data_IF_776382274125
#
_entry.id   IF_776382274125
#
_cell.length_a   1.000
_cell.length_b   1.000
_cell.length_c   1.000
_cell.angle_alpha   90.00
_cell.angle_beta   90.00
_cell.angle_gamma   90.00
#
_symmetry.space_group_name_H-M   'P 1'
#
loop_
_entity.id
_entity.type
_entity.pdbx_description
1 polymer ?
#
# COMPACT_ATOMS: atom_id res chain seq x y z
N UNK A 1 11.31 -3.44 -20.12
CA UNK A 1 10.45 -3.85 -21.60
C UNK A 1 9.28 -2.59 -21.26
N UNK A 2 8.55 -2.44 -21.93
CA UNK A 2 7.62 -1.43 -21.85
C UNK A 2 6.25 -2.34 -21.11
N UNK A 3 5.34 -1.85 -20.26
CA UNK A 3 4.45 -2.62 -19.51
C UNK A 3 3.63 -3.16 -20.86
N UNK A 4 3.17 -4.19 -20.95
CA UNK A 4 1.42 -4.82 -21.68
C UNK A 4 0.84 -4.35 -21.02
N UNK A 5 -0.22 -3.65 -22.03
CA UNK A 5 -1.63 -3.21 -21.81
C UNK A 5 -2.48 -4.39 -21.06
N UNK A 6 -3.09 -4.01 -19.69
CA UNK A 6 -4.15 -4.68 -19.27
C UNK A 6 -5.03 -5.48 -19.79
N UNK A 7 -4.81 -6.94 -19.82
CA UNK A 7 -5.68 -7.74 -20.14
C UNK A 7 -7.50 -7.62 -19.94
N UNK A 8 -7.50 -6.83 -18.91
CA UNK A 8 -8.73 -6.54 -19.31
C UNK A 8 -9.52 -5.53 -19.37
N UNK A 9 -8.67 -4.25 -19.22
CA UNK A 9 -9.00 -2.99 -20.01
C UNK A 9 -9.06 -2.91 -21.02
N UNK A 10 -10.03 -3.03 -22.30
CA UNK A 10 -9.98 -3.07 -23.41
C UNK A 10 -11.17 -1.94 -23.74
N UNK A 11 -12.38 -2.35 -23.16
CA UNK A 11 -13.57 -1.02 -23.73
C UNK A 11 -13.96 -1.11 -22.12
N UNK A 12 -14.56 -1.60 -21.13
CA UNK A 12 -15.44 -1.74 -20.03
C UNK A 12 -15.28 -0.93 -19.43
N UNK A 13 -14.29 0.09 -18.75
CA UNK A 13 -13.89 0.36 -17.39
C UNK A 13 -13.80 2.09 -16.76
N UNK A 14 -13.98 3.00 -18.10
CA UNK A 14 -14.15 4.32 -17.68
C UNK A 14 -15.81 4.88 -16.91
N UNK A 15 -16.52 3.92 -17.43
CA UNK A 15 -17.78 4.31 -16.56
C UNK A 15 -18.34 2.70 -15.54
N UNK A 16 -17.02 2.01 -15.42
CA UNK A 16 -17.18 0.77 -14.31
C UNK A 16 -15.98 0.85 -13.13
N UNK A 17 -15.34 2.20 -13.64
CA UNK A 17 -14.22 2.53 -12.49
C UNK A 17 -15.14 3.23 -11.32
N UNK A 18 -14.47 2.53 -9.87
CA UNK A 18 -15.27 2.59 -8.86
C UNK A 18 -15.14 4.55 -8.43
N UNK A 19 -13.64 5.02 -9.00
CA UNK A 19 -13.03 6.84 -8.94
C UNK A 19 -12.30 6.80 -9.80
N UNK A 20 -12.36 7.38 -11.40
CA UNK A 20 -11.38 7.48 -12.33
C UNK A 20 -10.46 9.12 -11.30
N UNK A 21 -9.09 8.30 -11.56
CA UNK A 21 -8.03 9.31 -10.65
C UNK A 21 -6.99 10.30 -11.79
N UNK A 22 -6.91 9.94 -13.14
CA UNK A 22 -5.88 10.66 -13.83
C UNK A 22 -6.87 11.95 -13.92
N UNK A 23 -7.78 12.37 -14.84
CA UNK A 23 -8.34 13.75 -14.33
C UNK A 23 -8.75 14.63 -13.43
N UNK A 24 -8.80 14.16 -12.60
CA UNK A 24 -8.41 15.13 -10.97
C UNK A 24 -6.50 15.21 -10.75
N UNK A 25 -5.61 14.79 -11.05
CA UNK A 25 -4.60 14.85 -10.84
C UNK A 25 -3.84 13.79 -10.16
N UNK A 26 -4.40 13.25 -9.74
CA UNK A 26 -4.29 12.01 -8.43
C UNK A 26 -3.49 11.02 -9.03
N UNK A 27 -2.38 11.24 -9.89
CA UNK A 27 -1.43 10.42 -10.65
C UNK A 27 -0.71 9.37 -10.07
N UNK A 28 -0.42 8.01 -10.34
CA UNK A 28 0.36 6.86 -9.77
C UNK A 28 -0.28 6.69 -8.55
N UNK A 29 -1.47 6.55 -8.15
CA UNK A 29 -2.19 5.85 -6.44
C UNK A 29 -1.26 4.48 -5.75
N UNK A 30 -0.58 5.04 -4.67
CA UNK A 30 -0.32 3.85 -3.64
C UNK A 30 -1.10 3.29 -2.97
N UNK A 31 -1.78 4.04 -2.04
CA UNK A 31 -2.38 3.71 -0.92
C UNK A 31 -3.69 4.53 -1.06
N UNK A 32 -4.56 3.33 -0.16
CA UNK A 32 -6.04 4.08 0.06
C UNK A 32 -6.47 4.12 1.03
N UNK A 33 -7.26 4.72 2.08
CA UNK A 33 -7.99 4.03 3.50
C UNK A 33 -9.60 4.91 3.61
N UNK A 34 -10.53 4.47 3.74
CA UNK A 34 -11.26 5.18 4.14
C UNK A 34 -11.74 5.41 5.46
N UNK A 35 -12.27 6.95 5.71
CA UNK A 35 -12.30 7.07 7.19
C UNK A 35 -13.67 6.85 7.63
N UNK A 36 -13.92 7.67 8.83
CA UNK A 36 -15.00 7.58 9.27
C UNK A 36 -16.61 7.78 8.83
N UNK A 37 -16.12 8.79 8.40
CA UNK A 37 -17.40 9.43 7.50
C UNK A 37 -17.98 8.31 5.89
N UNK A 38 -17.01 7.46 5.79
CA UNK A 38 -17.07 6.67 4.72
C UNK A 38 -16.62 7.55 3.83
N UNK A 39 -15.59 8.61 3.64
CA UNK A 39 -14.91 8.80 2.21
C UNK A 39 -13.59 8.35 2.22
N UNK A 40 -13.10 8.19 0.96
CA UNK A 40 -12.69 7.44 0.34
C UNK A 40 -11.06 8.66 0.32
N UNK A 41 -10.06 8.09 0.97
CA UNK A 41 -8.73 9.21 1.04
C UNK A 41 -8.02 8.27 -0.25
N UNK A 42 -6.83 8.69 -1.11
CA UNK A 42 -5.70 8.20 -2.38
C UNK A 42 -4.56 9.13 -1.72
N UNK A 43 -3.52 8.60 -1.44
CA UNK A 43 -2.03 9.01 -1.47
C UNK A 43 -1.42 8.29 -2.86
N UNK A 44 -1.13 9.34 -3.78
CA UNK A 44 -0.73 9.39 -4.83
C UNK A 44 0.58 10.66 -5.28
N UNK A 45 1.73 9.86 -6.66
CA UNK A 45 2.59 11.13 -6.75
C UNK A 45 1.75 12.35 -7.10
N UNK A 46 0.63 12.47 -7.32
CA UNK A 46 0.15 13.52 -7.81
C UNK A 46 -0.66 14.03 -6.15
N UNK A 47 -0.13 13.98 -5.07
CA UNK A 47 -0.70 14.44 -4.02
C UNK A 47 -1.83 13.52 -3.17
N UNK A 48 -2.30 14.13 -1.88
CA UNK A 48 -3.43 13.54 -1.22
C UNK A 48 -4.79 14.37 -1.87
N UNK A 49 -5.69 13.23 -1.70
CA UNK A 49 -7.19 12.99 -2.36
C UNK A 49 -8.22 12.72 -1.71
N UNK A 50 -9.69 13.31 -1.31
CA UNK A 50 -10.32 12.90 -0.49
C UNK A 50 -11.65 12.70 -1.51
N UNK A 51 -12.47 11.84 -1.93
CA UNK A 51 -13.50 11.26 -2.29
C UNK A 51 -14.55 11.00 -1.54
N UNK A 52 -15.87 11.56 -1.80
CA UNK A 52 -17.26 11.19 -1.13
C UNK A 52 -17.60 10.14 -2.24
N UNK A 53 -19.06 9.43 -1.59
CA UNK A 53 -19.35 8.24 -1.97
C UNK A 53 -20.05 8.23 -3.26
N UNK A 54 -19.81 9.18 -3.78
CA UNK A 54 -20.02 9.76 -5.06
C UNK A 54 -19.08 9.58 -6.16
N UNK A 55 -17.74 9.23 -5.75
CA UNK A 55 -16.44 9.39 -6.13
C UNK A 55 -16.07 11.21 -6.89
N UNK A 56 -17.05 12.19 -6.39
CA UNK A 56 -16.51 13.62 -6.21
C UNK A 56 -15.59 13.61 -5.26
N UNK A 57 -14.46 14.91 -5.37
CA UNK A 57 -13.83 15.29 -4.95
C UNK A 57 -14.26 16.00 -3.90
N UNK A 58 -13.89 15.98 -2.36
CA UNK A 58 -14.57 17.01 -1.48
C UNK A 58 -13.13 17.40 -1.15
N UNK A 59 -11.89 17.61 -0.98
CA UNK A 59 -10.81 17.88 -0.77
C UNK A 59 -9.35 17.40 -1.69
N UNK A 60 -8.37 18.05 -1.82
CA UNK A 60 -6.98 17.83 -2.36
C UNK A 60 -6.02 19.09 -2.12
N UNK A 61 -5.00 17.86 -1.25
CA UNK A 61 -3.56 18.71 -1.62
C UNK A 61 -2.66 18.27 -3.14
N UNK A 62 -3.13 18.73 -3.67
CA UNK A 62 -2.20 18.82 -5.37
C UNK A 62 -0.93 18.96 -4.79
N UNK A 63 -0.23 17.90 -5.76
CA UNK A 63 1.19 18.07 -6.18
C UNK A 63 1.20 18.50 -7.78
N UNK A 64 1.87 19.68 -8.33
CA UNK A 64 1.95 19.64 -9.77
C UNK A 64 3.14 19.27 -10.36
N UNK A 65 4.12 18.45 -9.30
CA UNK A 65 5.09 17.65 -9.76
C UNK A 65 5.63 16.38 -9.39
N UNK A 66 4.32 15.43 -9.94
CA UNK A 66 4.22 14.02 -9.34
C UNK A 66 5.56 13.23 -10.01
N UNK A 67 6.17 13.76 -11.47
CA UNK A 67 7.21 13.13 -11.81
C UNK A 67 8.75 13.16 -11.12
N UNK A 68 8.61 14.09 -9.64
CA UNK A 68 9.71 14.69 -8.52
C UNK A 68 9.56 13.72 -7.52
N UNK A 69 8.49 13.09 -7.57
CA UNK A 69 7.83 12.52 -6.43
C UNK A 69 8.55 11.03 -6.06
N UNK A 70 8.86 10.58 -4.86
CA UNK A 70 9.02 9.11 -4.44
C UNK A 70 7.96 8.10 -4.22
N UNK A 71 7.98 7.04 -5.24
CA UNK A 71 7.40 5.53 -5.07
C UNK A 71 6.52 5.67 -3.55
N UNK A 72 5.61 5.30 -3.28
CA UNK A 72 4.71 4.88 -2.18
C UNK A 72 4.14 5.78 -1.01
N UNK A 73 3.85 6.57 -1.00
CA UNK A 73 2.94 7.89 -0.96
C UNK A 73 1.96 7.25 0.38
N UNK A 74 1.64 7.09 1.40
CA UNK A 74 0.83 6.92 2.46
C UNK A 74 0.26 7.43 3.14
N UNK A 75 -0.89 6.64 3.11
CA UNK A 75 -2.23 7.36 3.54
C UNK A 75 -3.02 6.45 4.73
N UNK A 76 -3.02 6.57 5.78
CA UNK A 76 -3.90 6.05 6.76
C UNK A 76 -4.42 6.92 8.17
N UNK A 77 -6.07 5.94 8.28
CA UNK A 77 -6.82 6.78 8.91
C UNK A 77 -7.30 6.30 10.36
N UNK A 78 -6.99 7.51 11.59
CA UNK A 78 -6.94 6.41 12.81
C UNK A 78 -7.42 7.57 13.81
N UNK A 79 -8.12 7.38 14.34
CA UNK A 79 -9.01 8.30 15.56
C UNK A 79 -9.55 9.58 14.69
N UNK A 80 -10.05 9.45 13.42
CA UNK A 80 -10.77 10.57 12.78
C UNK A 80 -9.81 11.50 12.56
N UNK A 81 -8.29 10.90 12.55
CA UNK A 81 -7.19 11.78 12.05
C UNK A 81 -6.75 11.28 10.33
N UNK A 82 -6.07 11.76 9.55
CA UNK A 82 -5.69 11.06 8.17
C UNK A 82 -3.96 11.13 8.24
N UNK A 83 -2.96 10.21 8.79
CA UNK A 83 -1.92 10.34 8.52
C UNK A 83 -1.67 10.01 6.64
N UNK A 84 -0.62 11.10 6.32
CA UNK A 84 0.10 11.36 5.17
C UNK A 84 1.28 11.41 5.25
N UNK A 85 1.76 10.48 4.21
CA UNK A 85 3.84 10.66 4.00
C UNK A 85 3.55 10.94 2.46
N UNK A 86 4.65 11.43 2.21
CA UNK A 86 4.69 11.68 0.66
C UNK A 86 6.24 12.20 0.45
N UNK A 87 7.26 11.49 -0.25
CA UNK A 87 8.73 11.74 -0.24
C UNK A 87 8.91 12.64 -1.84
N UNK A 88 10.25 13.09 -1.58
CA UNK A 88 10.37 13.60 -2.91
C UNK A 88 11.89 12.78 -3.24
N UNK A 89 11.65 12.48 -4.80
CA UNK A 89 12.82 11.37 -4.91
C UNK A 89 14.26 11.77 -5.03
N UNK A 90 14.26 13.53 -4.91
CA UNK A 90 15.98 13.55 -5.05
C UNK A 90 16.34 14.40 -3.60
N UNK A 91 15.41 14.52 -2.67
CA UNK A 91 15.90 15.29 -1.70
C UNK A 91 15.92 14.09 -0.56
N UNK A 92 15.76 12.63 -0.52
CA UNK A 92 15.64 11.81 0.16
C UNK A 92 14.65 12.01 1.55
N UNK A 93 13.67 12.99 1.57
CA UNK A 93 12.92 13.73 2.73
C UNK A 93 11.90 12.99 2.27
N UNK A 94 11.04 12.62 3.19
CA UNK A 94 9.51 12.30 3.19
C UNK A 94 8.79 13.53 4.57
N UNK A 95 7.80 13.85 3.36
CA UNK A 95 6.76 14.85 3.89
C UNK A 95 5.82 13.82 4.79
N UNK A 96 5.87 14.55 6.76
CA UNK A 96 4.78 13.80 7.15
C UNK A 96 3.74 14.74 7.78
N UNK A 97 2.41 14.56 7.45
CA UNK A 97 1.37 15.46 8.18
C UNK A 97 0.48 14.26 9.12
N UNK A 98 -0.33 14.74 9.76
CA UNK A 98 -1.71 14.66 10.49
C UNK A 98 -2.62 15.47 10.19
N UNK A 99 -3.72 15.09 9.64
CA UNK A 99 -4.96 16.17 8.99
C UNK A 99 -6.15 15.78 10.13
N UNK A 100 -7.13 16.72 10.66
CA UNK A 100 -8.61 15.93 10.34
C UNK A 100 -8.61 15.90 9.72
N UNK A 101 -10.46 15.44 9.27
CA UNK A 101 -11.05 14.72 7.97
C UNK A 101 -11.36 16.23 7.30
N UNK A 102 -11.66 17.17 7.77
CA UNK A 102 -11.76 18.47 6.76
C UNK A 102 -10.35 18.75 6.47
N UNK A 103 -9.58 17.75 6.45
CA UNK A 103 -8.20 18.43 5.75
C UNK A 103 -7.12 19.12 6.49
N UNK A 104 -7.54 19.91 7.49
CA UNK A 104 -6.45 20.80 8.47
C UNK A 104 -5.70 19.99 8.64
N UNK A 105 -4.30 20.99 8.68
CA UNK A 105 -3.05 19.82 8.94
C UNK A 105 -2.84 20.19 10.57
N UNK A 106 -2.95 19.16 10.95
CA UNK A 106 -2.53 19.35 12.71
C UNK A 106 -1.04 19.45 12.87
N UNK A 107 -0.22 18.51 12.23
CA UNK A 107 0.86 18.53 12.62
C UNK A 107 1.97 17.72 11.02
N UNK A 108 3.08 18.77 11.08
CA UNK A 108 3.64 18.63 10.03
C UNK A 108 5.01 18.19 10.23
N UNK A 109 6.05 17.63 9.72
CA UNK A 109 7.24 17.84 9.93
C UNK A 109 7.89 17.07 8.59
N UNK A 110 9.35 17.17 8.59
CA UNK A 110 10.73 16.10 7.57
C UNK A 110 11.15 15.03 8.35
N UNK A 111 10.79 13.51 7.63
CA UNK A 111 11.27 12.50 7.87
C UNK A 111 12.45 12.15 7.11
N UNK A 112 13.58 12.01 7.79
CA UNK A 112 14.89 11.67 6.37
C UNK A 112 14.70 10.22 6.21
N UNK A 113 14.75 10.26 4.54
CA UNK A 113 14.74 8.67 4.14
C UNK A 113 13.66 8.57 3.13
N UNK A 114 13.32 7.89 2.21
CA UNK A 114 11.95 7.45 0.88
C UNK A 114 11.07 6.34 2.67
N UNK A 115 9.82 6.98 2.98
CA UNK A 115 9.45 6.00 2.88
C UNK A 115 8.73 4.83 2.33
N UNK A 116 8.77 3.76 2.22
CA UNK A 116 8.16 2.75 2.19
C UNK A 116 6.24 2.01 2.69
N UNK A 117 6.43 2.51 3.78
CA UNK A 117 5.50 1.58 3.80
C UNK A 117 4.67 2.51 5.68
N UNK A 118 3.53 2.16 5.77
CA UNK A 118 3.17 3.14 7.43
C UNK A 118 2.49 2.38 7.72
N UNK A 119 2.18 1.53 8.99
CA UNK A 119 1.20 0.65 9.76
C UNK A 119 0.98 2.19 11.33
N UNK A 120 0.01 1.79 11.57
CA UNK A 120 -1.05 2.13 12.70
C UNK A 120 -1.60 1.47 14.00
N UNK A 121 -0.95 1.08 15.20
CA UNK A 121 -1.81 -0.14 16.15
C UNK A 121 -2.82 1.04 16.59
N UNK A 122 -4.08 0.26 17.09
CA UNK A 122 -5.40 0.44 18.00
C UNK A 122 -4.78 1.51 18.93
N UNK A 123 -3.33 1.71 19.55
CA UNK A 123 -3.28 2.41 20.64
C UNK A 123 -2.50 3.60 20.15
N UNK A 124 -2.24 3.43 18.98
CA UNK A 124 -1.79 4.74 18.03
C UNK A 124 -0.31 4.88 17.86
N UNK A 125 0.43 3.59 18.10
CA UNK A 125 2.08 3.44 18.13
C UNK A 125 1.87 3.10 16.33
N UNK A 126 2.81 4.34 16.03
CA UNK A 126 2.83 4.16 14.32
C UNK A 126 4.69 3.33 14.19
N UNK A 127 4.58 2.26 13.57
CA UNK A 127 5.07 1.53 12.50
C UNK A 127 5.70 2.21 10.89
N UNK A 128 6.54 2.33 10.86
CA UNK A 128 7.36 3.03 9.29
C UNK A 128 8.78 1.81 8.79
N UNK A 129 8.60 1.45 7.25
CA UNK A 129 9.69 1.11 6.70
C UNK A 129 10.45 2.31 5.81
N UNK A 130 11.73 2.27 5.35
CA UNK A 130 12.25 3.24 4.45
C UNK A 130 12.73 2.61 3.12
N UNK A 131 13.00 3.18 1.77
CA UNK A 131 13.72 2.28 0.98
C UNK A 131 15.12 2.03 1.64
N UNK A 132 15.88 1.11 0.83
CA UNK A 132 17.22 1.11 1.28
C UNK A 132 18.07 1.79 0.20
N UNK A 133 18.76 2.46 0.60
CA UNK A 133 19.72 3.59 -0.08
C UNK A 133 20.95 3.65 0.33
N UNK A 134 21.75 2.00 0.44
CA UNK A 134 23.62 1.69 0.73
C UNK A 134 23.50 0.93 1.44
N UNK A 135 23.27 0.72 2.89
CA UNK A 135 23.42 0.16 4.18
C UNK A 135 22.61 -1.62 3.93
N UNK A 136 23.69 -2.31 4.02
CA UNK A 136 22.89 -3.94 3.86
C UNK A 136 22.18 -4.25 5.54
N UNK A 137 21.80 -3.06 5.70
CA UNK A 137 20.79 -2.97 7.54
C UNK A 137 19.40 -2.22 6.50
N UNK A 138 17.87 -2.84 6.90
CA UNK A 138 16.72 -2.62 7.22
C UNK A 138 16.27 -2.30 8.51
N UNK A 139 15.29 -1.06 8.31
CA UNK A 139 14.77 -1.24 10.06
C UNK A 139 13.52 -0.64 9.89
N UNK A 140 12.67 -0.71 11.02
CA UNK A 140 11.35 -0.84 11.58
C UNK A 140 11.51 0.71 12.23
N UNK A 141 10.88 1.44 11.53
CA UNK A 141 10.96 2.39 12.75
C UNK A 141 9.62 3.00 13.54
N UNK A 142 9.78 3.41 14.80
CA UNK A 142 8.54 3.26 15.74
C UNK A 142 8.29 4.98 16.14
N UNK A 143 7.31 5.12 16.32
CA UNK A 143 6.75 6.20 17.42
C UNK A 143 5.14 6.32 17.28
N UNK A 144 4.98 7.48 18.09
CA UNK A 144 3.66 7.53 18.45
C UNK A 144 2.42 8.64 18.06
N UNK A 145 1.39 8.58 17.73
CA UNK A 145 0.56 9.89 17.30
C UNK A 145 0.16 10.97 17.58
N UNK A 146 0.47 10.73 19.05
CA UNK A 146 0.48 11.85 20.19
C UNK A 146 1.61 12.49 20.04
N UNK A 147 2.83 12.01 19.62
CA UNK A 147 4.29 12.70 19.42
C UNK A 147 4.82 11.78 18.43
N UNK A 148 4.36 12.59 17.40
CA UNK A 148 4.48 11.35 16.47
C UNK A 148 6.47 12.43 15.50
N UNK A 149 7.22 12.43 16.85
CA UNK A 149 8.53 12.99 16.56
C UNK A 149 9.17 11.90 16.80
N UNK A 150 10.42 12.51 17.10
CA UNK A 150 11.35 11.39 17.65
C UNK A 150 11.23 9.70 17.25
N UNK A 151 11.50 9.55 15.99
CA UNK A 151 11.52 7.88 15.68
C UNK A 151 12.84 6.83 15.85
N UNK A 152 12.17 6.35 16.43
CA UNK A 152 13.66 5.35 16.70
C UNK A 152 13.42 3.98 16.02
N UNK A 153 14.74 3.50 15.77
CA UNK A 153 14.69 1.78 15.34
C UNK A 153 14.27 1.06 16.78
N UNK A 154 12.95 0.28 15.66
CA UNK A 154 12.46 -0.83 16.60
C UNK A 154 12.94 -2.34 16.63
N UNK A 155 13.38 -2.17 15.33
CA UNK A 155 13.31 -3.58 14.70
C UNK A 155 14.54 -3.69 13.17
N UNK A 156 15.79 -4.30 13.65
CA UNK A 156 16.60 -4.12 12.31
C UNK A 156 16.92 -5.52 11.59
N UNK A 157 17.11 -5.85 10.55
CA UNK A 157 17.57 -6.77 9.83
C UNK A 157 18.81 -6.64 9.08
N UNK A 158 19.35 -7.52 8.46
CA UNK A 158 20.70 -7.48 7.45
C UNK A 158 20.60 -8.39 6.39
N UNK A 159 21.04 -7.69 5.00
CA UNK A 159 20.48 -8.88 3.97
C UNK A 159 19.67 -8.90 3.62
N UNK A 160 18.35 -7.65 3.73
CA UNK A 160 16.63 -7.89 3.75
C UNK A 160 16.25 -6.64 3.80
N UNK A 161 15.36 -6.51 3.21
CA UNK A 161 14.59 -5.17 3.13
C UNK A 161 13.26 -5.19 4.03
N UNK A 162 13.07 -4.30 4.55
CA UNK A 162 11.69 -4.30 5.28
C UNK A 162 10.65 -3.24 3.83
N UNK A 163 9.74 -4.16 3.23
CA UNK A 163 8.73 -3.50 2.29
C UNK A 163 7.86 -3.28 3.02
N UNK A 164 6.47 -3.92 3.18
CA UNK A 164 5.24 -3.43 3.39
C UNK A 164 4.74 -4.05 4.45
N UNK A 165 3.88 -3.38 5.36
CA UNK A 165 3.88 -3.65 6.79
C UNK A 165 2.07 -3.52 7.03
N UNK A 166 1.63 -4.08 8.11
CA UNK A 166 0.34 -4.17 8.61
C UNK A 166 0.49 -4.76 10.09
N UNK A 167 -0.08 -4.12 11.26
CA UNK A 167 -0.81 -4.02 12.42
C UNK A 167 -1.83 -5.38 12.16
N UNK A 168 -1.22 -6.65 12.87
CA UNK A 168 -2.27 -7.87 12.63
C UNK A 168 -2.32 -8.54 13.91
N UNK A 169 -3.61 -8.42 14.95
CA UNK A 169 -3.95 -8.85 16.35
C UNK A 169 -3.56 -7.35 16.20
N UNK A 170 -3.44 -7.62 18.37
CA UNK A 170 -3.22 -6.86 19.25
C UNK A 170 -1.36 -6.62 19.38
N UNK A 171 -0.60 -7.58 19.12
CA UNK A 171 1.08 -7.88 19.45
C UNK A 171 1.34 -8.39 18.37
N UNK A 172 0.98 -8.26 16.99
CA UNK A 172 1.90 -8.72 15.83
C UNK A 172 1.98 -7.47 14.98
N UNK A 173 3.76 -7.07 14.16
CA UNK A 173 3.62 -6.64 12.98
C UNK A 173 3.23 -7.56 11.97
N UNK A 174 3.19 -7.80 10.48
CA UNK A 174 2.79 -8.53 10.16
C UNK A 174 4.28 -8.06 8.96
N UNK A 175 5.12 -8.36 8.27
CA UNK A 175 6.32 -7.34 7.53
C UNK A 175 6.89 -8.44 6.67
N UNK A 176 6.04 -7.63 5.23
CA UNK A 176 6.78 -8.13 3.97
C UNK A 176 8.28 -7.93 3.88
N UNK A 177 9.46 -9.08 3.37
CA UNK A 177 10.51 -9.15 3.37
C UNK A 177 11.22 -9.48 2.26
N UNK A 178 12.31 -8.67 1.53
CA UNK A 178 12.78 -9.06 0.30
C UNK A 178 14.63 -9.13 0.50
N UNK A 179 14.95 -9.97 0.01
CA UNK A 179 16.55 -9.82 -0.03
C UNK A 179 17.43 -9.09 -0.45
N UNK A 180 18.27 -8.53 0.16
CA UNK A 180 18.96 -7.28 -0.59
C UNK A 180 20.20 -8.09 -1.27
N UNK A 181 20.48 -7.28 -2.79
CA UNK A 181 20.03 -6.31 -3.34
C UNK A 181 18.63 -6.36 -4.08
N UNK A 182 17.98 -5.76 -3.76
CA UNK A 182 16.29 -5.89 -4.19
C UNK A 182 16.39 -5.88 -5.96
N UNK A 183 16.34 -7.04 -6.77
CA UNK A 183 15.49 -7.55 -8.01
C UNK A 183 15.11 -8.81 -8.49
N UNK A 184 15.13 -9.09 -9.48
CA UNK A 184 14.20 -9.89 -10.01
C UNK A 184 14.04 -11.36 -9.27
N UNK A 185 15.34 -11.87 -9.05
CA UNK A 185 15.65 -13.15 -8.05
C UNK A 185 15.61 -13.10 -6.70
N UNK A 186 15.50 -11.88 -5.95
CA UNK A 186 15.32 -11.93 -5.17
C UNK A 186 14.46 -12.66 -4.27
N UNK A 187 14.57 -13.57 -3.21
CA UNK A 187 14.08 -13.59 -2.02
C UNK A 187 13.01 -13.03 -1.19
N UNK A 188 11.83 -14.03 -1.09
CA UNK A 188 10.95 -12.63 -0.11
C UNK A 188 9.89 -13.85 0.41
N UNK A 189 9.59 -12.86 1.72
CA UNK A 189 8.87 -13.79 2.59
C UNK A 189 8.11 -13.12 3.93
N UNK A 190 7.35 -13.78 4.35
CA UNK A 190 6.65 -12.69 5.49
C UNK A 190 7.24 -13.00 7.01
N UNK A 191 7.27 -11.84 7.46
CA UNK A 191 8.28 -12.09 9.00
C UNK A 191 6.67 -11.31 9.88
N UNK A 192 6.98 -11.99 11.03
CA UNK A 192 6.20 -11.52 12.70
C UNK A 192 7.02 -10.88 13.46
N UNK A 193 6.56 -9.82 13.61
CA UNK A 193 7.61 -8.99 14.45
C UNK A 193 6.84 -8.55 15.87
N UNK A 194 6.73 -8.68 16.73
CA UNK A 194 6.19 -8.76 17.87
C UNK A 194 6.35 -7.16 18.54
N UNK A 195 5.08 -6.36 18.60
CA UNK A 195 5.02 -4.84 18.66
C UNK A 195 5.35 -4.51 20.22
N UNK A 196 5.45 -5.47 21.07
CA UNK A 196 6.02 -4.89 22.24
C UNK A 196 7.39 -4.82 22.33
N UNK A 197 8.72 -5.54 21.81
CA UNK A 197 9.65 -5.74 21.71
C UNK A 197 10.94 -5.94 20.56
N UNK A 198 9.88 -5.85 19.51
CA UNK A 198 10.48 -5.66 18.38
C UNK A 198 11.22 -6.81 17.66
N UNK A 199 11.15 -8.02 18.27
CA UNK A 199 11.89 -9.32 17.92
C UNK A 199 11.19 -10.04 16.94
N UNK A 200 12.00 -10.45 16.18
CA UNK A 200 11.18 -11.37 15.04
C UNK A 200 10.86 -12.86 15.70
N UNK A 201 9.65 -12.94 15.56
CA UNK A 201 9.05 -14.27 16.07
C UNK A 201 8.94 -15.51 15.07
N UNK A 202 9.21 -15.36 14.19
CA UNK A 202 8.86 -16.33 13.10
C UNK A 202 8.92 -15.72 11.42
N UNK A 203 8.81 -16.54 10.45
CA UNK A 203 8.44 -16.37 9.23
C UNK A 203 7.77 -17.25 8.65
N UNK A 204 7.23 -17.05 7.58
CA UNK A 204 6.56 -18.13 6.54
C UNK A 204 6.31 -17.26 5.42
N UNK A 205 5.85 -18.53 4.37
CA UNK A 205 6.01 -18.14 2.20
C UNK A 205 7.27 -18.12 1.99
N UNK A 206 7.09 -18.14 1.06
CA UNK A 206 8.45 -17.86 -0.03
C UNK A 206 8.39 -17.38 -1.35
N UNK A 207 9.35 -16.68 -2.05
CA UNK A 207 9.36 -15.72 -3.37
C UNK A 207 8.98 -16.79 -4.67
N UNK A 208 7.59 -16.58 -4.96
CA UNK A 208 6.92 -17.99 -6.09
C UNK A 208 5.57 -17.07 -6.68
N UNK A 209 4.99 -17.58 -7.45
CA UNK A 209 3.35 -17.76 -7.96
C UNK A 209 2.44 -18.41 -8.03
N UNK A 210 2.78 -19.52 -7.14
CA UNK A 210 1.69 -20.79 -6.61
C UNK A 210 1.32 -19.92 -5.56
N UNK A 211 0.21 -21.20 -5.18
CA UNK A 211 -0.37 -21.11 -4.04
C UNK A 211 0.02 -20.98 -2.72
N UNK A 212 0.08 -19.69 -1.78
CA UNK A 212 0.77 -19.99 -0.92
C UNK A 212 1.89 -19.27 -0.78
N UNK A 213 2.71 -18.93 -2.01
CA UNK A 213 4.23 -17.93 -2.44
C UNK A 213 3.48 -17.01 -2.82
N UNK A 214 4.85 -16.09 -2.54
CA UNK A 214 3.86 -14.66 -2.52
C UNK A 214 5.28 -14.05 -3.60
N UNK A 215 4.96 -12.68 -4.67
CA UNK A 215 5.53 -12.70 -5.26
C UNK A 215 5.73 -10.41 -5.50
N UNK A 216 6.59 -10.73 -5.22
CA UNK A 216 7.03 -8.69 -4.70
C UNK A 216 5.97 -8.43 -3.61
N UNK A 217 5.30 -8.95 -2.60
CA UNK A 217 4.44 -8.47 -1.61
C UNK A 217 4.02 -6.55 -1.58
N UNK A 218 3.34 -6.34 -2.32
CA UNK A 218 2.96 -4.75 -2.23
C UNK A 218 1.96 -4.03 -1.18
N UNK A 219 1.39 -4.75 -0.69
CA UNK A 219 0.47 -4.31 0.48
C UNK A 219 -0.15 -5.46 1.45
N UNK A 220 -0.26 -5.20 2.74
CA UNK A 220 -0.70 -6.32 3.41
C UNK A 220 -1.96 -5.79 4.49
N UNK A 221 -2.86 -6.41 5.07
CA UNK A 221 -4.29 -5.92 5.47
C UNK A 221 -4.24 -7.20 6.09
N UNK A 222 -4.89 -7.01 7.68
CA UNK A 222 -5.66 -7.74 8.57
C UNK A 222 -7.07 -7.61 7.97
N UNK A 223 -7.78 -9.16 8.09
CA UNK A 223 -8.95 -9.20 7.71
C UNK A 223 -9.88 -10.58 8.79
N UNK A 224 -10.09 -9.42 10.10
CA UNK A 224 -10.68 -10.32 11.15
C UNK A 224 -9.35 -10.95 11.60
N UNK A 225 -9.50 -12.21 11.85
CA UNK A 225 -7.91 -13.06 12.30
C UNK A 225 -6.97 -13.70 10.79
N UNK A 226 -7.36 -13.23 9.93
CA UNK A 226 -6.62 -13.47 8.72
C UNK A 226 -5.99 -12.56 8.06
N UNK A 227 -4.66 -12.55 7.72
CA UNK A 227 -3.85 -11.95 6.78
C UNK A 227 -3.89 -11.56 5.58
N UNK A 228 -4.29 -10.54 4.45
CA UNK A 228 -4.32 -10.47 3.02
C UNK A 228 -3.18 -10.09 2.93
N UNK A 229 -2.89 -10.52 1.59
CA UNK A 229 -1.26 -10.23 0.85
C UNK A 229 -2.07 -9.59 -0.21
N UNK A 230 -1.57 -8.17 -0.98
CA UNK A 230 -1.39 -8.57 -2.60
C UNK A 230 -0.10 -8.14 -3.07
N UNK A 231 0.31 -9.27 -3.91
CA UNK A 231 1.41 -8.66 -4.73
C UNK A 231 1.29 -8.91 -5.92
N UNK A 232 2.58 -8.55 -6.71
CA UNK A 232 2.87 -7.92 -8.29
C UNK A 232 2.17 -9.28 -8.90
N UNK A 233 1.52 -10.01 -9.10
CA UNK A 233 0.97 -10.86 -9.70
C UNK A 233 -0.61 -10.64 -9.43
N UNK A 234 -0.89 -9.68 -8.48
CA UNK A 234 -2.43 -9.15 -9.16
C UNK A 234 -3.26 -10.22 -7.84
N UNK A 235 -2.59 -10.87 -7.15
CA UNK A 235 -3.36 -11.60 -5.85
C UNK A 235 -3.78 -11.21 -4.97
N UNK A 236 -4.86 -11.60 -4.38
CA UNK A 236 -5.33 -10.83 -3.13
C UNK A 236 -5.43 -12.41 -2.00
N UNK A 237 -4.18 -12.56 -1.19
CA UNK A 237 -4.26 -14.04 -0.51
C UNK A 237 -4.41 -14.32 0.93
N UNK A 238 -5.44 -15.01 1.53
CA UNK A 238 -5.29 -14.86 2.54
C UNK A 238 -4.62 -16.13 3.58
N UNK A 239 -3.94 -15.70 4.47
CA UNK A 239 -3.08 -16.69 5.32
C UNK A 239 -4.11 -16.34 6.69
N UNK A 240 -3.40 -17.60 7.57
CA UNK A 240 -3.72 -17.63 8.74
C UNK A 240 -2.23 -16.97 9.55
N UNK A 241 -2.77 -16.97 11.09
CA UNK A 241 -2.08 -16.22 12.07
C UNK A 241 -0.71 -17.26 12.45
N UNK A 242 -0.54 -18.47 11.77
CA UNK A 242 0.87 -19.22 11.92
C UNK A 242 1.57 -19.01 10.72
N UNK A 243 0.86 -18.60 9.71
CA UNK A 243 1.54 -18.25 8.61
C UNK A 243 0.61 -19.22 7.59
N UNK A 244 -0.31 -20.12 7.70
CA UNK A 244 -0.71 -21.23 6.71
C UNK A 244 -1.52 -20.64 5.27
N UNK A 245 -1.26 -21.00 4.33
CA UNK A 245 -1.89 -20.65 3.19
C UNK A 245 -3.50 -20.99 3.42
N UNK A 246 -4.55 -20.18 2.94
CA UNK A 246 -6.15 -20.56 2.79
C UNK A 246 -6.64 -20.72 1.78
N UNK A 247 -5.90 -19.71 0.86
CA UNK A 247 -6.99 -19.46 -0.15
C UNK A 247 -6.54 -18.38 -1.31
N UNK A 248 -6.70 -18.00 -2.40
CA UNK A 248 -6.34 -17.26 -3.22
C UNK A 248 -8.02 -16.17 -3.44
N UNK A 249 -7.89 -15.06 -2.47
CA UNK A 249 -9.19 -14.51 -2.38
C UNK A 249 -10.14 -13.64 -3.61
N UNK A 250 -9.35 -13.20 -4.09
CA UNK A 250 -9.07 -12.41 -5.42
C UNK A 250 -8.04 -12.29 -6.25
N UNK A 251 -8.10 -11.74 -7.71
CA UNK A 251 -6.98 -11.61 -8.63
C UNK A 251 -7.67 -10.49 -9.35
N UNK A 252 -6.48 -9.56 -10.08
CA UNK A 252 -6.94 -8.31 -11.20
C UNK A 252 -5.63 -9.12 -11.94
N UNK A 253 -5.46 -8.24 -12.92
CA UNK A 253 -4.34 -8.13 -13.55
C UNK A 253 -2.92 -8.15 -12.82
N UNK A 254 -2.00 -8.86 -13.31
CA UNK A 254 -0.20 -8.59 -12.51
C UNK A 254 -0.32 -7.08 -12.79
N UNK A 255 0.55 -6.64 -11.83
CA UNK A 255 1.18 -5.28 -12.11
C UNK A 255 0.39 -4.03 -11.79
N UNK A 256 -1.44 -4.15 -11.86
CA UNK A 256 -2.06 -3.08 -11.85
C UNK A 256 -1.70 -2.60 -10.08
N UNK A 257 -1.91 -3.54 -9.52
CA UNK A 257 -2.52 -2.80 -7.62
C UNK A 257 -1.03 -2.50 -7.08
N UNK A 258 -1.03 -1.39 -6.89
CA UNK A 258 -0.11 -0.68 -6.28
C UNK A 258 -0.50 -0.88 -4.26
N UNK A 259 -1.52 -1.29 -4.19
CA UNK A 259 -2.43 -0.79 -2.55
C UNK A 259 -3.50 -1.33 -2.32
N UNK A 260 -4.44 -1.65 -1.68
CA UNK A 260 -5.47 -1.92 -0.76
C UNK A 260 -6.21 -1.62 0.63
N UNK A 261 -7.12 -1.24 0.66
CA UNK A 261 -7.89 -1.19 1.75
C UNK A 261 -9.42 -2.71 1.87
N UNK A 262 -10.06 -2.74 2.94
CA UNK A 262 -10.58 -3.73 2.63
C UNK A 262 -11.88 -2.49 3.39
N UNK A 263 -12.94 -2.80 2.79
CA UNK A 263 -14.61 -2.07 2.97
C UNK A 263 -15.37 -3.56 3.30
N UNK A 264 -16.13 -3.93 3.90
CA UNK A 264 -16.80 -5.54 3.98
C UNK A 264 -16.38 -6.45 3.81
N UNK A 265 -16.66 -7.11 2.54
CA UNK A 265 -16.48 -8.34 1.56
C UNK A 265 -15.27 -8.41 0.69
N UNK A 266 -15.02 -6.25 0.01
CA UNK A 266 -14.49 -6.33 -0.95
C UNK A 266 -13.05 -5.38 -0.63
N UNK A 267 -12.11 -5.77 -1.50
CA UNK A 267 -10.73 -5.27 -1.59
C UNK A 267 -10.96 -4.05 -2.65
N UNK A 268 -10.43 -2.79 -2.04
CA UNK A 268 -10.63 -1.36 -2.79
C UNK A 268 -9.28 -1.05 -2.95
N UNK A 269 -8.55 -0.97 -4.30
CA UNK A 269 -7.55 -1.10 -4.82
C UNK A 269 -6.92 -0.18 -5.29
N UNK A 270 -5.98 0.75 -5.41
CA UNK A 270 -5.50 1.39 -5.99
C UNK A 270 -4.63 1.18 -7.18
N UNK A 271 -4.94 1.61 -8.21
CA UNK A 271 -4.42 0.85 -9.90
C UNK A 271 -4.13 2.06 -10.46
N UNK A 272 -3.12 1.58 -11.37
CA UNK A 272 -1.99 2.35 -12.08
C UNK A 272 -1.62 1.62 -13.13
N UNK A 273 -1.74 1.75 -14.55
CA UNK A 273 -1.47 0.81 -15.53
C UNK A 273 -1.99 1.70 -16.73
N UNK A 274 -1.19 0.74 -17.47
CA UNK A 274 -1.68 1.01 -19.03
C UNK A 274 -2.44 0.38 -19.47
N UNK A 275 -3.91 1.24 -19.93
CA UNK A 275 -5.38 0.27 -20.77
C UNK A 275 -5.43 0.98 -21.94
N UNK A 276 -6.33 0.56 -22.90
CA UNK A 276 -7.14 1.42 -23.64
C UNK A 276 -7.84 2.26 -23.71
N UNK A 277 -8.36 3.59 -24.51
CA UNK A 277 -9.46 4.26 -24.31
C UNK A 277 -10.74 4.02 -25.34
N UNK A 278 -11.62 5.11 -25.51
CA UNK A 278 -12.62 4.56 -25.98
C UNK A 278 -11.69 4.64 -27.59
N UNK A 279 -11.14 4.76 -28.05
CA UNK A 279 -10.21 4.76 -29.38
C UNK A 279 -9.77 3.64 -29.91
N UNK A 280 -9.35 2.61 -28.99
CA UNK A 280 -8.30 1.72 -28.57
C UNK A 280 -6.99 1.69 -28.46
N UNK A 281 -6.67 3.47 -28.59
CA UNK A 281 -5.18 3.79 -28.33
C UNK A 281 -4.68 3.37 -26.77
N UNK A 282 -3.40 3.23 -26.43
CA UNK A 282 -2.55 2.81 -25.33
C UNK A 282 -2.35 3.88 -24.66
N UNK A 283 -3.25 4.01 -23.31
CA UNK A 283 -2.77 5.32 -22.58
C UNK A 283 -2.52 4.62 -20.78
N UNK A 284 -1.54 5.34 -20.69
CA UNK A 284 -1.67 5.56 -18.69
C UNK A 284 -2.38 5.85 -18.14
N UNK A 285 -3.52 5.02 -17.42
CA UNK A 285 -4.17 5.70 -16.24
C UNK A 285 -4.21 4.95 -14.95
N UNK A 286 -5.30 5.95 -13.96
CA UNK A 286 -4.88 5.81 -12.51
C UNK A 286 -6.41 5.55 -11.82
N UNK A 287 -6.93 4.51 -11.40
CA UNK A 287 -8.01 4.72 -11.04
C UNK A 287 -8.12 3.90 -9.74
N UNK A 288 -9.25 3.42 -8.79
CA UNK A 288 -9.33 2.64 -7.59
C UNK A 288 -10.84 1.99 -7.92
N UNK A 289 -10.52 1.18 -7.58
CA UNK A 289 -11.58 -0.24 -8.12
C UNK A 289 -11.68 -1.35 -7.11
N UNK A 290 -12.90 -1.99 -7.37
CA UNK A 290 -13.33 -3.11 -6.28
C UNK A 290 -13.35 -4.13 -6.80
N UNK A 291 -13.57 -5.06 -5.98
CA UNK A 291 -13.07 -6.73 -6.30
C UNK A 291 -13.60 -7.43 -4.93
N UNK A 292 -14.61 -8.31 -4.54
CA UNK A 292 -15.25 -9.21 -4.00
C UNK A 292 -14.19 -9.79 -3.64
N UNK A 293 -13.75 -10.16 -2.08
CA UNK A 293 -12.97 -11.54 -1.62
C UNK A 293 -13.95 -12.77 -1.37
N UNK A 294 -13.55 -13.16 -2.45
CA UNK A 294 -15.00 -14.42 -2.48
C UNK A 294 -14.33 -15.96 -3.45
N UNK A 295 -12.73 -15.28 -4.34
CA UNK A 295 -12.82 -16.41 -4.91
C UNK A 295 -12.69 -15.24 -6.28
N UNK A 296 -13.16 -13.76 -6.80
CA UNK A 296 -13.15 -13.18 -7.63
C UNK A 296 -12.30 -12.78 -8.39
N UNK A 297 -11.92 -13.12 -10.18
CA UNK A 297 -11.29 -12.44 -10.77
C UNK A 297 -11.29 -11.82 -12.05
N UNK A 298 -10.31 -11.24 -12.52
CA UNK A 298 -10.74 -9.97 -13.26
C UNK A 298 -10.53 -11.06 -15.10
N UNK A 299 -9.80 -11.80 -14.95
CA UNK A 299 -9.15 -12.90 -15.84
C UNK A 299 -9.67 -14.52 -15.36
N UNK A 300 -10.24 -15.13 -16.76
CA UNK A 300 -10.30 -16.05 -16.33
C UNK A 300 -8.89 -17.18 -16.20
N UNK A 301 -8.40 -17.74 -15.19
CA UNK A 301 -7.09 -18.30 -15.57
C UNK A 301 -7.23 -19.19 -17.04
N UNK A 302 -6.41 -19.14 -18.02
CA UNK A 302 -6.30 -19.90 -19.00
C UNK A 302 -5.06 -21.11 -18.86
#
# INVERSE_FOLDING_TARGET
>A
MPENPSKTSNHQRLKEMMCHLTPHGATVPYNVCFDAEHSLWVASKGGLFKFNSSSDIVFDLKNDFPRKMAPYAQVVHFNSKIIYMCGEDKSDLTEFKVLSLDGTVEHQHFIDGKVQSLAVSQNGELFMTKQQTSDNESSIWRSHIDHPVAWEVFCSTFDECFQAICVFGDDILAVAVVSSPVNLYSKQSIKWVNTKDGRICGSFSCSGKDNGQVFFPRCLRGFGDLLLILDKTGRIQKFTRDGSFVEVSAKIDDYLGNGFTVRADEAIIACSGVVKDEEGRTVCDDWVESIRLDGSRWTVDT
#
